data_IF_742806472546
#
_entry.id   IF_742806472546
#
_cell.length_a   1.000
_cell.length_b   1.000
_cell.length_c   1.000
_cell.angle_alpha   90.00
_cell.angle_beta   90.00
_cell.angle_gamma   90.00
#
_symmetry.space_group_name_H-M   'P 1'
#
loop_
_entity.id
_entity.type
_entity.pdbx_description
1 polymer ?
#
# COMPACT_ATOMS: atom_id res chain seq x y z
N UNK A 1 14.28 3.85 5.87
CA UNK A 1 15.28 4.52 6.82
C UNK A 1 16.46 4.67 5.74
N UNK A 2 16.53 3.90 4.33
CA UNK A 2 17.12 4.95 3.32
C UNK A 2 16.88 5.95 2.66
N UNK A 3 15.44 6.41 2.71
CA UNK A 3 14.72 7.64 1.67
C UNK A 3 15.80 8.79 2.78
N UNK A 4 15.05 8.53 4.09
CA UNK A 4 15.53 9.42 5.26
C UNK A 4 16.92 9.47 5.24
N UNK A 5 17.79 8.66 4.90
CA UNK A 5 19.98 8.94 4.88
C UNK A 5 19.62 9.64 3.78
N UNK A 6 19.05 10.29 2.39
CA UNK A 6 19.30 10.37 1.34
C UNK A 6 18.75 11.86 0.86
N UNK A 7 17.40 12.34 1.99
CA UNK A 7 16.20 13.26 1.43
C UNK A 7 17.40 14.86 2.38
N UNK A 8 17.15 15.80 2.05
CA UNK A 8 18.42 16.91 2.97
C UNK A 8 17.21 17.62 3.62
N UNK A 9 17.92 17.70 4.56
CA UNK A 9 17.12 18.72 5.89
C UNK A 9 16.12 19.66 5.12
N UNK A 10 14.92 20.18 5.51
CA UNK A 10 13.63 20.22 5.00
C UNK A 10 12.82 19.54 4.19
N UNK A 11 13.52 18.19 3.48
CA UNK A 11 12.91 17.51 2.75
C UNK A 11 11.43 16.82 3.24
N UNK A 12 10.47 16.89 2.07
CA UNK A 12 9.26 16.07 2.47
C UNK A 12 9.33 14.60 1.70
N UNK A 13 8.68 13.47 2.23
CA UNK A 13 8.52 12.02 1.31
C UNK A 13 7.30 12.21 1.29
N UNK A 14 7.27 11.24 0.25
CA UNK A 14 5.53 11.18 -0.36
C UNK A 14 5.94 9.69 -0.74
N UNK A 15 4.70 8.67 0.19
CA UNK A 15 4.68 6.87 -0.46
C UNK A 15 3.23 6.91 -0.82
N UNK A 16 2.97 6.87 -2.15
CA UNK A 16 1.60 7.22 -2.81
C UNK A 16 1.65 4.79 -2.84
N UNK A 17 0.61 4.33 -2.29
CA UNK A 17 1.03 2.83 -2.16
C UNK A 17 -0.69 1.99 -1.64
N UNK A 18 -0.86 1.21 -2.09
CA UNK A 18 -1.81 0.31 -1.83
C UNK A 18 -2.11 0.19 -0.53
N UNK A 19 -3.05 -0.43 0.39
CA UNK A 19 -3.58 -0.78 2.01
C UNK A 19 -4.47 -1.62 1.71
N UNK A 20 -4.33 -1.86 3.22
CA UNK A 20 -5.79 -2.92 3.31
C UNK A 20 -7.01 -1.92 3.65
N UNK A 21 -8.05 -1.67 2.84
CA UNK A 21 -9.10 -0.65 2.73
C UNK A 21 -9.85 -1.29 4.20
N UNK A 22 -9.98 0.09 4.94
CA UNK A 22 -10.91 -0.25 6.10
C UNK A 22 -12.33 -0.52 5.67
N UNK A 23 -12.88 -0.60 5.18
CA UNK A 23 -14.28 -0.70 4.48
C UNK A 23 -15.05 -2.16 4.56
N UNK A 24 -15.84 -2.45 5.64
CA UNK A 24 -16.44 -3.33 6.30
C UNK A 24 -16.76 -4.17 5.04
N UNK A 25 -16.09 -5.27 4.64
CA UNK A 25 -16.79 -6.24 3.75
C UNK A 25 -16.02 -6.16 2.21
N UNK A 26 -14.94 -5.17 2.62
CA UNK A 26 -14.12 -4.96 1.25
C UNK A 26 -12.88 -6.32 0.86
N UNK A 27 -12.49 -6.86 2.11
CA UNK A 27 -12.03 -7.55 2.14
C UNK A 27 -12.19 -9.37 1.49
N UNK A 28 -13.34 -9.31 1.92
CA UNK A 28 -14.19 -9.79 1.64
C UNK A 28 -14.67 -10.49 0.31
N UNK A 29 -15.23 -8.89 -0.31
CA UNK A 29 -15.61 -8.74 -1.69
C UNK A 29 -14.30 -8.90 -2.58
N UNK A 30 -13.17 -8.57 -2.01
CA UNK A 30 -11.75 -8.55 -2.68
C UNK A 30 -11.39 -10.10 -2.66
N UNK A 31 -11.39 -10.75 -1.66
CA UNK A 31 -11.38 -12.14 -1.60
C UNK A 31 -12.24 -13.14 -2.47
N UNK A 32 -13.20 -12.88 -3.06
CA UNK A 32 -14.08 -13.29 -3.71
C UNK A 32 -13.83 -12.75 -5.10
N UNK A 33 -13.30 -11.59 -5.47
CA UNK A 33 -12.94 -11.34 -6.53
C UNK A 33 -11.78 -11.71 -6.97
N UNK A 34 -10.67 -11.81 -5.85
CA UNK A 34 -9.16 -12.47 -6.26
C UNK A 34 -9.35 -14.14 -6.69
N UNK A 35 -10.00 -14.54 -5.63
CA UNK A 35 -10.25 -16.37 -6.35
C UNK A 35 -11.04 -16.72 -7.72
N UNK A 36 -12.23 -15.76 -8.03
CA UNK A 36 -13.02 -16.08 -8.74
C UNK A 36 -12.44 -15.42 -10.07
N UNK A 37 -12.30 -14.04 -9.81
CA UNK A 37 -11.56 -13.19 -11.26
C UNK A 37 -10.25 -13.46 -11.71
N UNK A 38 -9.57 -13.52 -10.76
CA UNK A 38 -7.99 -13.09 -11.54
C UNK A 38 -7.33 -14.46 -12.18
N UNK A 39 -7.51 -15.77 -11.69
CA UNK A 39 -7.36 -16.83 -12.51
C UNK A 39 -7.89 -16.73 -13.95
N UNK A 40 -8.98 -16.36 -14.15
CA UNK A 40 -9.90 -15.88 -15.71
C UNK A 40 -8.86 -15.16 -16.07
N UNK A 41 -8.43 -13.54 -15.61
CA UNK A 41 -7.66 -12.52 -16.17
C UNK A 41 -6.32 -12.96 -16.77
N UNK A 42 -5.63 -13.65 -15.75
CA UNK A 42 -4.50 -14.42 -16.03
C UNK A 42 -4.22 -15.31 -16.74
N UNK A 43 -5.34 -16.13 -17.08
CA UNK A 43 -5.80 -17.04 -18.25
C UNK A 43 -5.78 -16.22 -19.42
N UNK A 44 -6.36 -14.93 -19.38
CA UNK A 44 -7.02 -14.29 -20.49
C UNK A 44 -6.15 -13.51 -21.14
N UNK A 45 -5.12 -12.52 -20.65
CA UNK A 45 -4.40 -11.86 -20.73
C UNK A 45 -3.19 -11.49 -20.62
N UNK A 46 -2.58 -12.19 -19.85
CA UNK A 46 -0.97 -12.31 -19.60
C UNK A 46 -0.35 -13.68 -19.99
N UNK A 47 -1.02 -15.21 -20.21
CA UNK A 47 -0.82 -16.59 -20.24
C UNK A 47 0.45 -16.90 -18.53
N UNK A 48 0.19 -15.88 -17.57
CA UNK A 48 0.72 -15.69 -16.34
C UNK A 48 0.27 -15.23 -15.61
N UNK A 49 -0.77 -16.04 -14.99
CA UNK A 49 -1.25 -16.50 -13.66
C UNK A 49 -0.56 -15.91 -12.65
N UNK A 50 0.59 -15.82 -12.77
CA UNK A 50 1.64 -15.62 -11.25
C UNK A 50 1.70 -14.31 -11.20
N UNK A 51 1.95 -13.46 -12.12
CA UNK A 51 1.96 -12.23 -11.99
C UNK A 51 0.43 -11.25 -11.11
N UNK A 52 -0.21 -12.06 -11.73
CA UNK A 52 -1.54 -11.09 -10.99
C UNK A 52 -1.64 -11.72 -9.32
N UNK A 53 -1.52 -12.74 -9.03
CA UNK A 53 -1.49 -13.60 -7.81
C UNK A 53 -0.53 -12.76 -7.15
N UNK A 54 1.04 -12.63 -7.80
CA UNK A 54 2.13 -11.89 -6.74
C UNK A 54 1.40 -10.60 -6.44
N UNK A 55 0.86 -9.62 -7.44
CA UNK A 55 0.26 -8.32 -7.12
C UNK A 55 -0.92 -8.26 -5.91
N UNK A 56 -2.01 -9.36 -5.78
CA UNK A 56 -2.90 -9.35 -5.17
C UNK A 56 -2.44 -9.84 -3.16
N UNK A 57 -1.08 -11.17 -3.43
CA UNK A 57 -0.76 -11.23 -2.19
C UNK A 57 0.28 -9.99 -2.02
N UNK A 58 0.85 -8.94 -2.66
CA UNK A 58 1.47 -7.78 -2.27
C UNK A 58 1.07 -7.05 -1.62
N UNK A 59 -0.61 -6.74 -1.49
CA UNK A 59 -1.57 -5.91 -1.40
C UNK A 59 -1.78 -6.27 0.13
N UNK A 60 -2.17 -7.69 0.46
CA UNK A 60 -2.42 -8.22 1.41
C UNK A 60 -1.34 -8.57 2.36
N UNK A 61 -0.52 -8.28 2.07
CA UNK A 61 1.19 -8.84 3.01
C UNK A 61 1.44 -6.97 3.43
N UNK A 62 1.04 -5.98 2.61
CA UNK A 62 1.38 -4.55 2.82
C UNK A 62 0.67 -4.17 4.66
N UNK A 63 1.41 -3.73 5.38
CA UNK A 63 0.91 -2.97 6.09
C UNK A 63 -0.28 -1.91 6.42
N UNK A 64 -1.05 -2.07 7.15
CA UNK A 64 -2.25 -1.62 7.80
C UNK A 64 -1.95 0.48 7.93
N UNK A 65 -2.71 1.13 7.18
CA UNK A 65 -2.09 2.62 6.99
C UNK A 65 -1.64 3.10 8.35
N UNK A 66 -2.04 3.13 9.50
CA UNK A 66 -1.68 4.02 10.88
C UNK A 66 0.32 2.99 10.84
N UNK A 67 -0.25 1.56 11.07
CA UNK A 67 1.12 0.94 11.07
C UNK A 67 2.40 1.75 10.23
N UNK A 68 2.06 1.42 8.66
CA UNK A 68 2.97 2.23 7.97
C UNK A 68 3.57 3.42 8.09
N UNK A 69 2.65 4.62 8.76
CA UNK A 69 2.80 5.51 9.49
C UNK A 69 3.73 5.94 10.00
N UNK A 70 3.23 4.40 11.37
CA UNK A 70 4.49 4.68 12.18
C UNK A 70 5.86 3.79 11.82
N UNK A 71 6.03 3.44 11.13
CA UNK A 71 7.00 2.66 10.05
C UNK A 71 7.85 4.30 9.94
N UNK A 72 7.56 5.13 8.89
CA UNK A 72 7.75 6.22 8.30
C UNK A 72 8.52 6.94 9.61
N UNK A 73 7.60 6.71 10.52
CA UNK A 73 8.19 7.71 12.23
C UNK A 73 9.62 7.25 12.63
N UNK A 74 9.59 5.85 12.62
CA UNK A 74 10.62 4.82 13.09
C UNK A 74 12.11 5.18 11.87
N UNK A 75 11.85 5.53 11.01
CA UNK A 75 12.93 5.69 9.92
C UNK A 75 13.65 7.25 10.07
N UNK A 76 12.96 7.95 10.87
CA UNK A 76 13.65 9.19 11.31
C UNK A 76 12.38 10.75 10.98
N UNK A 77 11.31 10.48 10.14
CA UNK A 77 10.60 11.33 9.38
C UNK A 77 10.13 11.86 10.62
N UNK A 78 9.61 13.16 11.01
CA UNK A 78 8.60 13.69 11.55
C UNK A 78 7.25 14.16 11.23
N UNK A 79 6.45 14.91 11.66
CA UNK A 79 5.23 15.16 10.94
C UNK A 79 4.37 14.08 10.16
N UNK A 80 4.60 12.89 11.06
CA UNK A 80 4.32 12.02 9.54
C UNK A 80 2.69 12.04 9.78
N UNK A 81 2.14 11.84 8.21
CA UNK A 81 0.32 12.25 8.15
C UNK A 81 -0.03 10.80 7.10
N UNK A 82 -0.82 10.15 6.91
CA UNK A 82 -1.55 9.35 6.12
C UNK A 82 -2.87 9.78 5.37
N UNK A 83 -3.01 9.89 4.29
CA UNK A 83 -4.33 10.54 3.61
C UNK A 83 -5.03 9.14 3.01
N UNK A 84 -6.27 9.24 3.22
CA UNK A 84 -6.75 7.96 2.96
C UNK A 84 -7.32 8.13 1.63
N UNK A 85 -7.46 7.23 0.47
CA UNK A 85 -8.07 7.37 -1.12
C UNK A 85 -9.17 6.28 -0.82
N UNK A 86 -10.15 6.98 -1.65
CA UNK A 86 -11.26 5.34 -2.17
C UNK A 86 -11.27 4.63 -1.01
N UNK A 87 -11.98 5.38 0.06
CA UNK A 87 -12.06 4.52 1.19
C UNK A 87 -11.12 3.60 1.96
N UNK A 88 -9.69 3.90 1.52
CA UNK A 88 -8.60 3.17 2.09
C UNK A 88 -7.94 2.10 1.16
N UNK A 89 -8.31 1.95 0.19
CA UNK A 89 -7.64 0.77 -1.09
C UNK A 89 -6.20 1.50 -1.08
N UNK A 90 -6.32 2.94 -1.24
CA UNK A 90 -4.84 3.36 -1.70
C UNK A 90 -5.04 4.38 -0.46
N UNK A 91 -3.49 4.67 -0.26
CA UNK A 91 -2.92 5.94 0.94
C UNK A 91 -2.04 6.57 0.22
N UNK A 92 -1.79 7.66 0.74
CA UNK A 92 -0.60 8.63 0.70
C UNK A 92 -0.24 8.88 2.17
N UNK A 93 0.99 8.27 2.48
CA UNK A 93 1.75 8.77 3.32
C UNK A 93 2.90 9.78 3.21
N UNK A 94 2.87 10.58 4.37
CA UNK A 94 3.49 11.45 3.71
C UNK A 94 4.77 11.52 5.33
N UNK A 95 6.28 12.56 5.74
CA UNK A 95 6.47 13.16 6.35
C UNK A 95 7.81 13.76 6.13
N UNK A 96 8.33 14.66 7.32
CA UNK A 96 9.22 15.83 6.77
C UNK A 96 10.33 15.23 7.70
N UNK A 97 11.77 15.18 6.85
CA UNK A 97 13.24 15.31 7.24
C UNK A 97 13.34 16.96 7.76
N UNK A 98 13.41 16.83 9.04
CA UNK A 98 13.89 17.56 10.41
C UNK A 98 15.12 17.57 11.07
#
# INVERSE_FOLDING_TARGET
KEAHRVLRYGGRIFVLEFSTSEWPGFGEAYELYSDKVIPRIGEAVAGDEESYRYLVESIRRFPKPEQFRTMIAEAGFVRTHVETLMGGLVCIWSGWKV
#
